data_IF_731100991580
#
_entry.id   IF_731100991580
#
_cell.length_a   1.000
_cell.length_b   1.000
_cell.length_c   1.000
_cell.angle_alpha   90.00
_cell.angle_beta   90.00
_cell.angle_gamma   90.00
#
_symmetry.space_group_name_H-M   'P 1'
#
loop_
_entity.id
_entity.type
_entity.pdbx_description
1 polymer ?
#
# COMPACT_ATOMS: atom_id res chain seq x y z
N UNK A 1 48.30 17.58 -30.42
CA UNK A 1 47.05 18.16 -29.62
C UNK A 1 46.78 17.20 -28.59
N UNK A 2 46.94 17.86 -27.22
CA UNK A 2 46.99 17.59 -26.18
C UNK A 2 45.73 17.37 -25.16
N UNK A 3 46.42 15.87 -24.78
CA UNK A 3 45.34 15.48 -23.89
C UNK A 3 45.88 16.08 -22.54
N UNK A 4 44.49 17.04 -21.51
CA UNK A 4 44.61 17.05 -20.42
C UNK A 4 44.13 16.01 -19.51
N UNK A 5 45.06 15.28 -18.54
CA UNK A 5 44.94 14.25 -17.35
C UNK A 5 44.24 15.35 -16.15
N UNK A 6 42.75 14.95 -16.16
CA UNK A 6 41.58 15.38 -14.81
C UNK A 6 42.91 14.89 -13.78
N UNK A 7 42.91 14.90 -12.55
CA UNK A 7 43.82 14.57 -11.45
C UNK A 7 42.87 14.09 -10.48
N UNK A 8 42.92 12.80 -9.68
CA UNK A 8 41.83 12.38 -8.76
C UNK A 8 41.52 12.95 -7.69
N UNK A 9 42.05 14.28 -7.41
CA UNK A 9 42.45 15.17 -6.48
C UNK A 9 40.43 15.91 -6.24
N UNK A 10 40.26 16.17 -7.24
CA UNK A 10 38.78 17.07 -7.17
C UNK A 10 37.68 16.06 -6.82
N UNK A 11 37.57 14.72 -7.17
CA UNK A 11 36.04 14.03 -6.22
C UNK A 11 36.36 13.61 -4.61
N UNK A 12 37.07 14.08 -4.02
CA UNK A 12 37.12 14.11 -2.63
C UNK A 12 36.61 15.24 -1.88
N UNK A 13 36.82 16.31 -2.67
CA UNK A 13 35.84 17.47 -2.01
C UNK A 13 34.84 18.11 -2.34
N UNK A 14 34.15 17.48 -3.07
CA UNK A 14 32.65 17.64 -3.59
C UNK A 14 31.77 16.56 -2.75
N UNK A 15 32.43 15.39 -2.02
CA UNK A 15 31.85 14.45 -1.09
C UNK A 15 31.35 14.84 0.27
N UNK A 16 32.59 15.88 0.21
CA UNK A 16 32.61 16.67 2.02
C UNK A 16 32.01 17.55 1.87
N UNK A 17 31.60 18.15 1.15
CA UNK A 17 29.97 19.21 1.07
C UNK A 17 29.03 18.74 0.62
N UNK A 18 28.55 17.57 0.34
CA UNK A 18 27.23 16.91 0.33
C UNK A 18 26.78 16.27 1.60
N UNK A 19 27.53 15.62 2.33
CA UNK A 19 27.45 15.13 4.04
C UNK A 19 27.13 16.47 4.34
N UNK A 20 27.67 17.76 4.73
CA UNK A 20 26.88 19.29 5.62
C UNK A 20 25.76 19.38 5.56
N UNK A 21 25.42 19.05 4.24
CA UNK A 21 23.96 19.97 3.54
C UNK A 21 23.00 18.81 4.54
N UNK A 22 23.40 17.22 4.08
CA UNK A 22 22.58 16.41 4.74
C UNK A 22 22.10 15.95 5.96
N UNK A 23 23.60 16.95 7.12
CA UNK A 23 23.73 16.51 8.17
C UNK A 23 22.90 17.89 9.10
N UNK A 24 22.86 18.90 8.16
CA UNK A 24 22.10 20.67 8.43
C UNK A 24 20.40 20.42 8.19
N UNK A 25 20.39 19.45 7.14
CA UNK A 25 18.84 18.96 6.89
C UNK A 25 18.13 18.48 8.13
N UNK A 26 19.08 16.97 8.50
CA UNK A 26 18.63 16.43 9.92
C UNK A 26 18.36 17.09 10.87
N UNK A 27 18.72 18.45 11.25
CA UNK A 27 19.33 18.92 12.59
C UNK A 27 17.75 19.97 12.67
N UNK A 28 17.57 20.14 11.33
CA UNK A 28 16.07 21.45 11.06
C UNK A 28 15.45 20.57 11.04
N UNK A 29 15.12 19.15 10.75
CA UNK A 29 13.94 18.23 10.70
C UNK A 29 13.51 17.67 12.22
N UNK A 30 14.49 17.82 13.00
CA UNK A 30 14.66 17.27 14.55
C UNK A 30 14.38 18.43 15.21
N UNK A 31 14.91 19.74 15.01
CA UNK A 31 14.15 21.00 15.41
C UNK A 31 12.64 20.89 15.25
N UNK A 32 12.07 20.68 13.74
CA UNK A 32 10.60 20.97 13.59
C UNK A 32 9.97 19.78 14.59
N UNK A 33 10.68 18.71 14.70
CA UNK A 33 9.33 17.44 15.51
C UNK A 33 9.46 17.74 16.59
N UNK A 34 10.68 18.30 17.68
CA UNK A 34 10.74 19.31 18.89
C UNK A 34 9.68 20.02 18.61
N UNK A 35 9.51 21.23 17.67
CA UNK A 35 8.93 22.31 18.25
C UNK A 35 7.63 22.27 18.04
N UNK A 36 7.13 21.05 16.98
CA UNK A 36 5.87 20.95 16.99
C UNK A 36 5.39 20.00 18.36
N UNK A 37 6.13 19.43 19.09
CA UNK A 37 5.62 18.43 20.60
C UNK A 37 5.60 19.69 21.49
N UNK A 38 6.10 20.79 21.86
CA UNK A 38 6.25 21.57 22.43
C UNK A 38 4.91 22.64 22.68
N UNK A 39 3.65 22.76 21.71
CA UNK A 39 2.43 23.78 21.74
C UNK A 39 1.41 23.42 22.01
N UNK A 40 1.29 22.11 22.53
CA UNK A 40 0.22 21.48 23.27
C UNK A 40 -0.40 22.02 24.76
N UNK A 41 -0.62 23.47 25.02
CA UNK A 41 -0.70 23.41 26.93
C UNK A 41 -2.19 22.56 27.13
N UNK A 42 -3.07 21.78 25.78
CA UNK A 42 -4.27 21.29 26.70
C UNK A 42 -3.97 20.13 28.31
N UNK A 43 -3.03 19.73 27.97
CA UNK A 43 -2.63 18.10 28.87
C UNK A 43 -2.60 18.03 30.53
N UNK A 44 -1.94 20.15 30.57
CA UNK A 44 -1.25 19.98 32.16
C UNK A 44 -2.80 20.45 32.97
N UNK A 45 -3.73 19.99 32.40
CA UNK A 45 -5.05 20.32 33.85
C UNK A 45 -5.84 19.60 33.67
N UNK A 46 -5.29 17.77 33.61
CA UNK A 46 -5.92 17.06 34.15
C UNK A 46 -5.36 15.87 34.97
N UNK A 47 -4.26 16.33 35.47
CA UNK A 47 -3.65 15.13 36.13
C UNK A 47 -3.20 16.07 37.60
N UNK A 48 -3.68 17.48 37.76
CA UNK A 48 -4.05 18.00 39.02
C UNK A 48 -5.83 17.63 39.69
N UNK A 49 -6.04 16.63 40.42
CA UNK A 49 -7.08 16.69 40.90
C UNK A 49 -7.36 15.14 41.11
N UNK A 50 -7.14 14.68 42.34
CA UNK A 50 -8.07 12.89 42.76
C UNK A 50 -6.69 12.49 43.64
N UNK A 51 -6.13 13.25 44.76
CA UNK A 51 -5.80 13.06 45.64
C UNK A 51 -7.24 13.12 47.00
N UNK A 52 -8.07 11.72 47.05
CA UNK A 52 -8.53 11.85 48.70
C UNK A 52 -7.98 10.07 49.22
N UNK A 53 -7.63 10.06 50.59
CA UNK A 53 -7.40 8.83 51.42
C UNK A 53 -8.96 8.34 51.43
N UNK A 54 -9.28 7.27 51.66
CA UNK A 54 -9.65 6.58 53.03
C UNK A 54 -9.10 5.32 53.48
N UNK A 55 -8.99 4.66 54.25
CA UNK A 55 -8.61 3.69 54.66
C UNK A 55 -9.74 2.60 55.80
N UNK A 56 -9.40 1.32 55.04
CA UNK A 56 -10.00 0.10 55.93
C UNK A 56 -11.19 -0.19 55.82
N UNK A 57 -11.26 -1.82 55.13
CA UNK A 57 -12.37 -2.61 55.92
C UNK A 57 -11.91 -4.32 56.02
N UNK A 58 -11.72 -4.57 56.84
CA UNK A 58 -11.39 -6.34 57.56
C UNK A 58 -12.15 -7.51 56.54
N UNK A 59 -11.73 -8.44 55.89
CA UNK A 59 -11.27 -9.81 56.46
C UNK A 59 -12.48 -10.18 56.42
N UNK A 60 -12.95 -11.53 55.69
CA UNK A 60 -13.44 -12.40 56.17
C UNK A 60 -13.67 -13.73 54.86
N UNK A 61 -12.88 -14.43 55.00
CA UNK A 61 -13.01 -15.79 53.71
C UNK A 61 -14.43 -16.50 54.17
N UNK A 62 -15.06 -17.09 53.02
CA UNK A 62 -15.27 -17.96 52.64
C UNK A 62 -15.07 -19.14 51.57
N UNK A 63 -15.01 -20.53 51.62
CA UNK A 63 -15.12 -21.28 50.53
C UNK A 63 -16.34 -21.45 49.61
N UNK A 64 -16.39 -21.88 48.70
CA UNK A 64 -16.54 -22.71 47.77
C UNK A 64 -18.19 -22.89 47.42
N UNK A 65 -18.78 -23.40 46.77
CA UNK A 65 -19.70 -24.34 46.30
C UNK A 65 -19.94 -24.08 44.87
N UNK A 66 -19.58 -25.33 44.13
CA UNK A 66 -19.63 -25.91 42.63
C UNK A 66 -21.71 -26.23 42.59
N UNK A 67 -21.76 -25.29 41.77
CA UNK A 67 -23.35 -26.14 40.94
C UNK A 67 -22.99 -26.47 40.22
N UNK A 68 -23.37 -27.08 39.48
CA UNK A 68 -23.85 -28.44 38.49
C UNK A 68 -25.00 -28.16 38.19
N UNK A 69 -25.71 -27.90 37.33
CA UNK A 69 -27.05 -28.22 36.48
C UNK A 69 -27.04 -28.50 35.05
N UNK A 70 -26.85 -29.58 35.35
CA UNK A 70 -27.36 -30.54 34.39
C UNK A 70 -28.76 -30.42 34.12
N UNK A 71 -29.58 -30.43 32.54
CA UNK A 71 -30.98 -31.09 32.26
C UNK A 71 -30.77 -30.82 31.08
N UNK A 72 -30.74 -32.32 30.73
CA UNK A 72 -31.41 -32.71 29.12
C UNK A 72 -33.06 -33.11 28.89
N UNK A 73 -32.83 -32.79 27.65
CA UNK A 73 -34.17 -33.30 27.09
C UNK A 73 -35.55 -32.58 26.65
N UNK A 74 -35.46 -31.83 25.79
CA UNK A 74 -36.90 -32.34 24.76
C UNK A 74 -36.82 -31.54 23.67
N UNK A 75 -36.93 -31.94 22.42
CA UNK A 75 -37.56 -31.51 21.18
C UNK A 75 -38.90 -32.31 21.21
N UNK A 76 -40.04 -31.03 20.09
CA UNK A 76 -40.77 -30.86 19.49
C UNK A 76 -41.00 -31.02 18.03
N UNK A 77 -41.63 -32.06 17.54
CA UNK A 77 -41.61 -32.21 16.01
C UNK A 77 -43.39 -31.01 15.86
N UNK A 78 -43.27 -30.84 14.63
CA UNK A 78 -44.52 -30.09 14.02
C UNK A 78 -44.81 -28.93 13.92
N UNK A 79 -44.42 -28.30 13.12
CA UNK A 79 -45.43 -26.87 12.76
C UNK A 79 -46.07 -27.21 11.48
N UNK A 80 -47.72 -27.20 11.62
CA UNK A 80 -48.42 -26.91 10.37
C UNK A 80 -47.92 -25.54 9.38
N UNK A 81 -48.72 -26.11 8.21
CA UNK A 81 -48.59 -25.04 7.19
C UNK A 81 -49.73 -24.41 7.40
N UNK A 82 -49.67 -23.31 7.45
CA UNK A 82 -50.80 -21.91 7.58
C UNK A 82 -50.33 -21.74 6.37
N UNK A 83 -51.76 -20.85 5.64
CA UNK A 83 -52.19 -20.55 4.10
C UNK A 83 -51.42 -19.49 4.16
N UNK A 84 -51.34 -19.19 2.79
CA UNK A 84 -50.73 -18.51 1.47
C UNK A 84 -51.66 -16.69 1.72
N UNK A 85 -51.28 -15.91 2.18
CA UNK A 85 -52.07 -14.71 1.62
C UNK A 85 -51.44 -13.85 0.65
N UNK A 86 -52.31 -14.06 -0.11
CA UNK A 86 -51.44 -12.92 -1.49
C UNK A 86 -51.71 -11.46 -0.78
N UNK A 87 -50.70 -11.12 -0.59
CA UNK A 87 -50.49 -9.27 -0.87
C UNK A 87 -50.14 -8.86 -2.00
N UNK A 88 -51.32 -8.00 -2.26
CA UNK A 88 -51.45 -7.03 -3.31
C UNK A 88 -50.62 -5.73 -3.17
N UNK A 89 -48.83 -6.24 -4.18
CA UNK A 89 -48.43 -4.71 -4.05
C UNK A 89 -48.81 -4.33 -4.98
N UNK A 90 -49.26 -3.25 -4.65
CA UNK A 90 -49.48 -1.58 -5.32
C UNK A 90 -48.18 -1.16 -6.57
N UNK A 91 -48.19 -0.94 -7.73
CA UNK A 91 -47.03 0.02 -8.26
C UNK A 91 -47.09 0.52 -7.86
N UNK A 92 -46.26 1.98 -7.38
CA UNK A 92 -46.54 3.74 -7.75
C UNK A 92 -44.86 3.77 -7.43
N UNK A 93 -43.97 4.31 -8.40
CA UNK A 93 -43.16 5.34 -8.68
C UNK A 93 -42.32 6.11 -7.35
N UNK A 94 -40.84 5.83 -7.30
CA UNK A 94 -40.12 6.50 -7.56
C UNK A 94 -38.59 5.68 -7.45
N UNK A 95 -38.08 5.00 -8.83
CA UNK A 95 -36.85 4.16 -8.18
C UNK A 95 -35.53 5.73 -8.14
N UNK A 96 -34.88 5.23 -7.18
CA UNK A 96 -33.73 6.63 -7.41
C UNK A 96 -32.80 5.78 -8.07
N UNK A 97 -32.11 6.62 -9.29
CA UNK A 97 -31.11 5.91 -10.01
C UNK A 97 -30.00 5.13 -10.13
N UNK A 98 -29.79 3.98 -9.97
CA UNK A 98 -29.06 3.48 -10.02
C UNK A 98 -28.23 4.05 -10.81
N UNK A 99 -27.22 4.50 -10.49
CA UNK A 99 -26.10 5.41 -11.39
C UNK A 99 -25.45 3.98 -12.04
N UNK A 100 -25.56 4.39 -13.22
CA UNK A 100 -24.77 3.93 -14.40
C UNK A 100 -23.52 3.35 -13.94
N UNK A 101 -22.94 2.10 -13.54
CA UNK A 101 -21.50 2.15 -12.99
C UNK A 101 -20.46 2.20 -14.08
N UNK A 102 -20.06 3.39 -14.21
CA UNK A 102 -18.98 3.57 -15.53
C UNK A 102 -18.20 2.77 -15.55
N UNK A 103 -18.46 2.08 -16.79
CA UNK A 103 -17.69 0.86 -17.59
C UNK A 103 -16.08 0.73 -16.83
N UNK A 104 -15.94 -0.86 -16.61
CA UNK A 104 -14.57 -1.23 -16.22
C UNK A 104 -13.27 -0.41 -16.72
N UNK A 105 -12.97 0.62 -16.11
CA UNK A 105 -11.85 1.36 -16.24
C UNK A 105 -10.49 0.42 -16.65
N UNK A 106 -10.12 0.14 -17.24
CA UNK A 106 -8.73 -0.86 -18.02
C UNK A 106 -7.44 0.49 -18.21
N UNK A 107 -6.31 0.03 -18.40
CA UNK A 107 -5.60 0.62 -19.13
C UNK A 107 -5.38 0.84 -20.47
N UNK A 108 -6.24 -0.12 -20.89
CA UNK A 108 -6.09 0.02 -22.53
C UNK A 108 -7.06 0.55 -23.10
N UNK A 109 -7.67 1.75 -21.88
CA UNK A 109 -8.70 3.14 -22.22
C UNK A 109 -7.49 4.07 -22.25
N UNK A 110 -6.29 3.94 -21.49
CA UNK A 110 -5.23 4.88 -21.54
C UNK A 110 -5.76 5.83 -20.35
N UNK A 111 -5.38 7.28 -20.01
CA UNK A 111 -5.31 8.32 -18.62
C UNK A 111 -6.71 8.59 -18.84
N UNK A 112 -7.33 8.62 -17.73
CA UNK A 112 -8.48 9.66 -17.28
C UNK A 112 -8.59 10.45 -17.18
N UNK A 113 -8.94 11.36 -17.74
CA UNK A 113 -8.54 13.21 -17.96
C UNK A 113 -9.74 13.89 -17.71
N UNK A 114 -10.15 14.20 -16.46
CA UNK A 114 -11.63 15.08 -16.64
C UNK A 114 -11.57 16.67 -16.92
N UNK A 115 -12.23 16.87 -18.00
CA UNK A 115 -12.32 18.06 -18.08
C UNK A 115 -12.82 19.28 -16.93
N UNK A 116 -11.52 19.51 -16.64
CA UNK A 116 -11.68 20.52 -15.27
C UNK A 116 -10.68 21.28 -15.37
N UNK A 117 -11.47 22.82 -15.42
CA UNK A 117 -10.81 23.87 -15.71
C UNK A 117 -9.73 24.53 -14.24
N UNK A 118 -9.94 23.47 -12.93
CA UNK A 118 -8.96 23.69 -12.17
C UNK A 118 -7.33 23.56 -12.22
N UNK A 119 -6.93 24.21 -11.97
CA UNK A 119 -5.35 24.80 -11.66
C UNK A 119 -4.94 23.32 -10.99
N UNK A 120 -3.99 22.22 -11.48
CA UNK A 120 -3.64 21.03 -11.12
C UNK A 120 -3.43 21.78 -9.97
N UNK A 121 -2.71 20.95 -8.79
CA UNK A 121 -2.24 21.00 -7.09
C UNK A 121 -1.12 20.46 -6.83
N UNK A 122 -1.46 19.15 -7.48
CA UNK A 122 0.12 18.01 -7.03
C UNK A 122 0.01 17.06 -8.50
N UNK A 123 1.03 16.34 -8.01
CA UNK A 123 1.16 14.76 -9.09
C UNK A 123 1.80 13.90 -7.52
N UNK A 124 0.77 13.56 -7.55
CA UNK A 124 0.28 12.07 -6.64
C UNK A 124 0.94 10.54 -7.23
N UNK A 125 1.47 9.91 -6.13
CA UNK A 125 2.08 8.70 -7.28
C UNK A 125 1.67 7.91 -6.27
N UNK A 126 1.33 6.63 -6.81
CA UNK A 126 0.64 5.62 -5.99
C UNK A 126 1.41 4.30 -7.22
N UNK A 127 1.22 3.34 -6.29
CA UNK A 127 1.82 1.72 -7.47
C UNK A 127 2.09 0.96 -5.81
N UNK A 128 2.44 -0.26 -6.05
CA UNK A 128 2.29 -1.43 -5.62
C UNK A 128 3.76 -1.55 -4.80
N UNK A 129 3.82 -1.60 -3.76
CA UNK A 129 5.63 -1.78 -3.39
C UNK A 129 6.79 -2.35 -4.71
N UNK A 130 8.04 -2.29 -4.63
CA UNK A 130 8.35 -2.77 -6.13
C UNK A 130 8.06 -2.62 -7.26
N UNK A 131 7.20 -1.52 -7.55
CA UNK A 131 7.05 -1.33 -8.84
C UNK A 131 7.26 -0.27 -9.75
N UNK A 132 9.01 0.29 -9.10
CA UNK A 132 9.00 1.37 -9.47
C UNK A 132 8.98 2.93 -9.35
N UNK A 133 8.05 3.09 -8.31
CA UNK A 133 7.55 3.78 -7.56
C UNK A 133 8.45 5.59 -7.18
N UNK A 134 9.62 4.37 -6.54
CA UNK A 134 10.90 5.80 -6.53
C UNK A 134 11.59 6.04 -7.84
N UNK A 135 11.89 5.44 -8.71
CA UNK A 135 12.25 5.95 -9.75
C UNK A 135 11.51 7.01 -10.72
N UNK A 136 10.18 6.55 -10.55
CA UNK A 136 9.24 7.79 -11.45
C UNK A 136 8.84 9.11 -10.40
N UNK A 137 8.70 8.85 -9.03
CA UNK A 137 9.21 10.13 -8.22
C UNK A 137 10.58 11.03 -8.61
N UNK A 138 11.08 10.28 -8.47
CA UNK A 138 12.62 10.93 -8.58
C UNK A 138 12.60 11.58 -10.34
N UNK A 139 12.30 11.18 -11.18
CA UNK A 139 12.17 11.79 -12.32
C UNK A 139 11.12 12.57 -12.43
N UNK A 140 10.11 12.68 -11.85
CA UNK A 140 9.11 14.05 -12.04
C UNK A 140 9.51 14.72 -10.77
N UNK A 141 10.19 14.31 -9.97
CA UNK A 141 10.60 15.91 -9.15
C UNK A 141 11.77 16.34 -9.62
N UNK A 142 12.61 15.79 -10.69
CA UNK A 142 13.65 16.52 -11.63
C UNK A 142 12.65 17.16 -13.05
N UNK A 143 11.13 16.88 -13.64
CA UNK A 143 10.85 17.31 -14.51
C UNK A 143 10.03 18.75 -13.86
N UNK A 144 9.53 18.40 -12.46
CA UNK A 144 8.09 19.17 -12.39
C UNK A 144 8.16 19.75 -11.19
N UNK A 145 9.57 19.51 -10.16
CA UNK A 145 9.56 19.51 -8.84
C UNK A 145 9.75 21.01 -8.14
N UNK A 146 9.98 21.86 -9.27
CA UNK A 146 10.21 23.38 -8.50
C UNK A 146 9.02 23.95 -9.26
N UNK A 147 8.04 23.25 -9.91
CA UNK A 147 6.84 24.33 -10.14
C UNK A 147 5.48 23.57 -9.39
N UNK A 148 5.60 22.44 -9.08
CA UNK A 148 4.13 21.76 -8.28
C UNK A 148 4.94 20.74 -7.22
N UNK A 149 4.22 20.33 -6.51
CA UNK A 149 4.53 19.15 -5.50
C UNK A 149 4.50 17.82 -5.75
N UNK A 150 5.21 17.05 -5.97
CA UNK A 150 5.49 16.15 -6.08
C UNK A 150 4.89 15.41 -4.41
N UNK A 151 3.67 14.36 -4.61
CA UNK A 151 3.80 13.40 -3.37
C UNK A 151 3.48 12.04 -3.28
N UNK A 152 3.90 11.42 -2.19
CA UNK A 152 3.96 9.75 -2.06
C UNK A 152 2.72 9.58 -1.45
N UNK A 153 2.05 10.95 -1.15
CA UNK A 153 0.62 10.18 -0.60
C UNK A 153 -0.57 10.82 -1.48
N UNK A 154 -2.10 9.90 -1.64
CA UNK A 154 -3.04 10.89 -2.04
C UNK A 154 -3.93 10.95 -1.08
N UNK A 155 -5.04 9.61 -0.64
CA UNK A 155 -5.94 9.68 0.19
C UNK A 155 -4.63 8.61 1.28
N UNK A 156 -3.83 8.09 1.25
CA UNK A 156 -2.94 7.30 1.62
C UNK A 156 -1.56 7.42 1.06
N UNK A 157 -0.58 6.85 1.71
CA UNK A 157 0.56 6.58 1.23
C UNK A 157 0.57 5.17 0.23
N UNK A 158 1.96 5.75 -0.68
CA UNK A 158 1.27 5.24 -1.94
C UNK A 158 1.63 3.76 -2.04
N UNK A 159 1.47 3.32 -1.29
CA UNK A 159 1.79 1.88 -1.45
C UNK A 159 0.41 0.83 -0.57
N UNK A 160 -0.26 1.70 0.25
CA UNK A 160 -1.44 1.44 0.73
C UNK A 160 -2.80 1.67 -0.37
N UNK A 161 -4.10 1.27 0.25
CA UNK A 161 -5.37 0.89 -0.42
C UNK A 161 -5.48 2.59 0.03
N UNK A 162 -6.44 3.12 -1.24
CA UNK A 162 -7.18 4.27 -1.48
C UNK A 162 -8.67 4.23 -1.22
N UNK A 163 -8.64 5.19 -0.33
CA UNK A 163 -10.13 5.43 -0.03
C UNK A 163 -10.60 7.06 -0.30
N UNK A 164 -12.02 6.93 -0.47
CA UNK A 164 -12.19 8.74 -0.76
C UNK A 164 -12.06 9.33 0.58
N UNK A 165 -11.57 10.13 0.63
CA UNK A 165 -11.83 11.42 1.87
C UNK A 165 -12.41 12.48 1.02
N UNK A 166 -13.32 13.44 1.47
CA UNK A 166 -14.06 14.45 1.27
C UNK A 166 -13.16 15.14 1.76
N UNK A 167 -12.57 15.09 2.50
CA UNK A 167 -11.84 16.28 3.29
C UNK A 167 -10.53 16.86 2.61
N UNK A 168 -10.47 15.68 1.68
CA UNK A 168 -9.14 16.08 1.07
C UNK A 168 -8.62 17.44 0.06
N UNK A 169 -8.40 18.19 0.79
CA UNK A 169 -8.05 20.11 0.36
C UNK A 169 -7.82 20.17 -1.03
N UNK A 170 -7.23 19.38 -2.08
CA UNK A 170 -6.13 19.30 -2.77
C UNK A 170 -7.30 18.90 -4.46
N UNK A 171 -8.45 20.10 -4.31
CA UNK A 171 -9.26 19.89 -5.48
C UNK A 171 -8.94 19.49 -7.26
N UNK A 172 -7.36 19.37 -7.37
CA UNK A 172 -7.03 19.18 -8.63
C UNK A 172 -5.79 17.97 -8.62
N UNK A 173 -5.76 17.00 -8.15
CA UNK A 173 -4.20 16.26 -8.20
C UNK A 173 -4.22 15.12 -9.65
N UNK A 174 -3.27 15.33 -10.09
CA UNK A 174 -2.91 14.43 -11.03
C UNK A 174 -2.36 13.10 -10.50
N UNK A 175 -3.30 11.63 -10.44
CA UNK A 175 -2.36 10.77 -10.07
C UNK A 175 -2.18 9.78 -11.00
N UNK A 176 -0.67 8.89 -10.77
CA UNK A 176 -0.27 8.07 -11.68
C UNK A 176 -0.10 7.15 -10.37
N UNK A 177 -0.98 5.80 -11.41
CA UNK A 177 -0.54 4.62 -10.33
C UNK A 177 0.39 3.51 -11.40
N UNK A 178 1.50 3.21 -10.93
CA UNK A 178 2.20 2.73 -11.29
C UNK A 178 2.68 0.86 -10.79
N UNK A 179 2.63 0.50 -12.16
CA UNK A 179 2.20 -1.51 -11.60
C UNK A 179 3.66 -1.96 -12.47
N UNK A 180 3.85 -2.98 -11.99
CA UNK A 180 4.58 -3.81 -12.27
C UNK A 180 4.33 -5.03 -12.82
N UNK A 181 4.99 -6.23 -13.77
CA UNK A 181 4.74 -7.46 -14.13
C UNK A 181 4.49 -8.37 -12.87
N UNK A 182 3.55 -8.98 -12.96
CA UNK A 182 3.15 -9.85 -11.65
C UNK A 182 4.39 -10.80 -11.19
N UNK A 183 5.08 -11.23 -12.30
CA UNK A 183 6.07 -12.52 -12.04
C UNK A 183 7.43 -11.56 -11.41
N UNK A 184 7.92 -10.64 -11.81
CA UNK A 184 8.77 -10.11 -11.25
C UNK A 184 8.58 -8.91 -9.91
N UNK A 185 7.18 -8.61 -10.14
CA UNK A 185 7.15 -8.12 -8.70
C UNK A 185 6.59 -8.84 -7.54
N UNK A 186 6.46 -10.27 -7.77
CA UNK A 186 5.77 -11.22 -6.86
C UNK A 186 7.24 -11.96 -6.05
N UNK A 187 8.56 -11.88 -7.21
CA UNK A 187 9.63 -12.34 -6.78
C UNK A 187 10.41 -11.13 -5.92
N UNK A 188 10.51 -10.08 -6.37
CA UNK A 188 10.74 -8.82 -5.89
C UNK A 188 9.95 -8.51 -4.19
N UNK A 189 9.12 -9.11 -4.30
CA UNK A 189 8.60 -8.87 -2.99
C UNK A 189 8.45 -10.08 -2.18
N UNK A 190 8.98 -11.30 -2.76
CA UNK A 190 9.78 -12.48 -2.02
C UNK A 190 10.98 -12.19 -1.67
N UNK A 191 11.96 -11.62 -2.49
CA UNK A 191 13.16 -11.28 -2.06
C UNK A 191 13.42 -10.32 -1.02
N UNK A 192 12.58 -8.99 -0.69
CA UNK A 192 12.45 -8.00 0.05
C UNK A 192 11.01 -7.82 0.44
N UNK A 193 9.96 -8.55 1.19
CA UNK A 193 8.57 -8.63 1.91
C UNK A 193 8.67 -7.32 2.52
N UNK A 194 8.68 -6.29 2.00
CA UNK A 194 9.03 -4.73 3.05
C UNK A 194 7.30 -4.81 3.59
N UNK A 195 7.46 -4.63 5.32
CA UNK A 195 6.16 -4.37 6.21
C UNK A 195 6.30 -5.60 6.21
N UNK A 196 6.19 -7.04 5.79
CA UNK A 196 5.93 -8.29 5.86
C UNK A 196 6.61 -9.16 6.09
N UNK A 197 6.57 -9.09 7.67
CA UNK A 197 7.99 -9.57 8.51
C UNK A 197 7.98 -11.30 8.49
N UNK A 198 6.67 -11.67 8.49
CA UNK A 198 6.24 -12.80 8.47
C UNK A 198 6.59 -14.16 7.38
N UNK A 199 7.04 -13.06 6.63
CA UNK A 199 7.06 -13.46 5.06
C UNK A 199 8.59 -13.52 4.49
N UNK A 200 9.80 -13.24 5.11
CA UNK A 200 10.85 -12.72 5.30
C UNK A 200 11.55 -14.28 4.84
N UNK A 201 12.52 -14.61 4.22
CA UNK A 201 13.45 -15.72 3.73
C UNK A 201 12.73 -16.83 3.37
N UNK A 202 11.16 -16.78 2.33
CA UNK A 202 10.47 -17.95 2.60
C UNK A 202 10.80 -18.18 1.02
N UNK A 203 10.56 -19.59 0.64
CA UNK A 203 10.97 -19.86 -0.86
C UNK A 203 9.69 -19.43 -1.44
N UNK A 204 9.97 -19.75 -3.01
CA UNK A 204 8.32 -19.02 -3.97
C UNK A 204 7.44 -19.99 -3.61
N UNK A 205 7.00 -21.10 -3.38
CA UNK A 205 6.12 -22.02 -3.06
C UNK A 205 5.13 -21.35 -1.88
N UNK A 206 6.30 -21.26 -0.53
CA UNK A 206 5.75 -21.31 0.55
C UNK A 206 5.23 -19.47 0.67
N UNK A 207 5.96 -18.77 0.26
CA UNK A 207 5.61 -17.49 -0.10
C UNK A 207 4.46 -17.45 -0.71
N UNK A 208 4.01 -17.47 -1.87
CA UNK A 208 2.90 -17.09 -2.85
C UNK A 208 1.49 -18.22 -2.17
N UNK A 209 1.69 -19.16 -0.90
CA UNK A 209 0.69 -20.14 -0.32
C UNK A 209 0.60 -19.75 0.91
N UNK A 210 1.53 -18.84 2.15
CA UNK A 210 1.49 -18.44 2.92
C UNK A 210 0.20 -17.56 2.84
N UNK A 211 -0.92 -16.98 4.18
CA UNK A 211 -1.23 -16.22 4.19
C UNK A 211 -1.13 -14.99 4.20
N UNK A 212 -1.34 -13.92 3.85
CA UNK A 212 -0.54 -12.58 3.82
C UNK A 212 -1.01 -11.68 5.57
N UNK A 213 -0.89 -11.63 6.17
CA UNK A 213 -0.74 -11.74 7.81
C UNK A 213 0.41 -11.81 8.53
N UNK A 214 0.60 -11.29 9.67
CA UNK A 214 1.71 -11.94 10.47
C UNK A 214 0.81 -11.16 11.77
N UNK A 215 1.64 -11.77 12.89
CA UNK A 215 0.88 -11.72 14.94
C UNK A 215 0.41 -10.35 15.27
N UNK A 216 -0.97 -10.22 15.50
CA UNK A 216 -1.44 -8.99 16.92
C UNK A 216 -0.46 -9.42 18.09
N UNK A 217 0.58 -8.44 18.50
CA UNK A 217 1.46 -8.30 19.44
C UNK A 217 0.66 -8.05 20.91
N UNK A 218 1.43 -7.23 21.71
CA UNK A 218 0.81 -7.32 23.06
C UNK A 218 -0.08 -5.54 23.08
N UNK A 219 0.25 -4.47 22.93
CA UNK A 219 -0.36 -3.20 22.41
C UNK A 219 -1.50 -3.48 21.68
N UNK A 220 -1.89 -4.35 20.71
CA UNK A 220 -3.20 -4.70 19.85
C UNK A 220 -4.03 -5.39 20.93
N UNK A 221 -3.26 -6.51 21.62
CA UNK A 221 -4.27 -7.27 22.65
C UNK A 221 -4.89 -6.42 23.33
N UNK A 222 -3.81 -5.39 24.66
CA UNK A 222 -4.35 -4.93 25.52
C UNK A 222 -5.67 -3.70 24.80
N UNK A 223 -5.42 -3.22 23.66
CA UNK A 223 -6.35 -2.12 22.85
C UNK A 223 -7.84 -2.91 22.68
N UNK A 224 -7.90 -4.34 22.78
CA UNK A 224 -9.20 -4.94 22.14
C UNK A 224 -9.41 -4.76 23.71
N UNK A 225 -9.14 -5.45 24.35
CA UNK A 225 -9.14 -6.05 26.12
C UNK A 225 -9.92 -4.76 26.56
N UNK A 226 -9.15 -3.99 26.30
CA UNK A 226 -9.91 -2.43 27.08
C UNK A 226 -11.20 -1.95 26.38
N UNK A 227 -11.32 -2.07 24.91
CA UNK A 227 -12.62 -1.70 24.34
C UNK A 227 -13.36 -2.64 24.60
N UNK A 228 -13.36 -3.95 24.33
CA UNK A 228 -14.17 -5.05 25.24
C UNK A 228 -14.82 -4.36 26.42
N UNK A 229 -13.85 -4.01 27.64
CA UNK A 229 -14.61 -3.72 28.57
C UNK A 229 -15.52 -2.45 28.73
N UNK A 230 -14.82 -1.65 27.93
CA UNK A 230 -15.37 -0.18 27.74
C UNK A 230 -16.94 -0.33 26.54
N UNK A 231 -17.32 -1.58 26.09
CA UNK A 231 -17.92 -1.62 25.31
C UNK A 231 -18.08 -0.70 24.23
N UNK A 232 -16.88 -0.33 24.05
CA UNK A 232 -16.13 0.22 22.39
C UNK A 232 -16.38 -0.40 21.24
N UNK A 233 -16.51 0.36 20.17
CA UNK A 233 -16.74 -0.63 18.95
C UNK A 233 -14.85 0.04 18.43
N UNK A 234 -14.23 -1.23 18.08
CA UNK A 234 -12.92 -0.95 17.46
C UNK A 234 -12.90 -0.37 16.60
N UNK A 235 -13.82 0.15 15.66
CA UNK A 235 -13.70 0.73 14.27
C UNK A 235 -13.81 1.91 14.24
N UNK A 236 -13.87 2.59 15.68
CA UNK A 236 -13.60 3.65 15.80
C UNK A 236 -12.07 4.27 16.40
N UNK A 237 -11.62 3.51 16.81
CA UNK A 237 -10.15 3.67 17.53
C UNK A 237 -8.94 4.10 16.88
N UNK A 238 -9.19 4.02 15.82
CA UNK A 238 -8.23 5.11 14.63
C UNK A 238 -7.29 3.45 14.40
N UNK A 239 -5.91 3.55 13.26
CA UNK A 239 -4.99 2.60 13.42
C UNK A 239 -3.96 2.89 12.55
N UNK A 240 -2.68 2.44 12.60
CA UNK A 240 -1.81 3.05 11.73
C UNK A 240 -2.47 3.14 10.18
N UNK A 241 -1.80 4.33 9.46
CA UNK A 241 -1.67 5.08 7.64
C UNK A 241 -3.51 5.04 7.94
N UNK A 242 -4.24 5.51 8.57
CA UNK A 242 -5.51 5.81 8.80
C UNK A 242 -6.59 4.66 8.89
N UNK A 243 -5.76 3.35 8.83
CA UNK A 243 -7.09 2.45 8.61
C UNK A 243 -8.16 2.32 10.30
N UNK A 244 -8.84 1.44 9.88
CA UNK A 244 -9.65 0.45 10.88
C UNK A 244 -8.63 -0.20 11.54
N UNK A 245 -8.93 -0.97 13.04
CA UNK A 245 -8.45 -1.62 13.39
C UNK A 245 -8.53 -3.36 12.50
N UNK A 246 -9.73 -3.35 11.89
CA UNK A 246 -10.15 -4.41 11.16
C UNK A 246 -9.04 -4.68 9.46
N UNK A 247 -8.51 -3.60 9.54
CA UNK A 247 -7.95 -3.24 8.02
C UNK A 247 -6.54 -3.89 8.21
N UNK A 248 -6.06 -3.73 9.06
CA UNK A 248 -4.74 -3.53 9.23
C UNK A 248 -4.27 -4.41 10.67
N UNK A 249 -2.72 -5.03 10.48
CA UNK A 249 -2.22 -6.10 11.49
C UNK A 249 -0.67 -5.22 11.17
N UNK A 250 -0.15 -4.54 12.99
CA UNK A 250 -0.76 -3.93 13.84
C UNK A 250 -1.72 -2.95 13.79
N UNK A 251 -2.64 -2.62 14.53
CA UNK A 251 -2.84 -1.26 14.60
C UNK A 251 -2.49 -0.40 15.63
N UNK A 252 -1.60 -0.63 16.43
CA UNK A 252 -0.83 0.47 17.17
C UNK A 252 0.93 0.22 16.95
N UNK A 253 1.20 1.47 16.57
CA UNK A 253 2.75 2.36 16.18
C UNK A 253 3.75 1.33 17.36
N UNK A 254 3.44 0.66 18.56
CA UNK A 254 4.26 -0.06 19.68
C UNK A 254 4.61 -1.22 18.61
N UNK A 255 3.94 -1.97 18.42
CA UNK A 255 3.52 -3.10 17.46
C UNK A 255 4.42 -3.39 16.09
N UNK A 256 4.48 -2.01 15.81
CA UNK A 256 4.97 -1.78 14.52
C UNK A 256 6.03 -1.46 14.18
N UNK A 257 6.95 -2.85 14.78
CA UNK A 257 8.59 -2.66 14.82
C UNK A 257 9.14 -2.32 13.53
N UNK A 258 10.21 -1.39 13.39
CA UNK A 258 10.92 -1.60 12.30
C UNK A 258 11.89 -2.65 12.03
N UNK A 259 12.22 -3.23 11.37
CA UNK A 259 13.45 -4.25 10.86
C UNK A 259 14.11 -3.14 10.17
N UNK A 260 15.71 -3.33 10.08
CA UNK A 260 16.56 -2.73 9.20
C UNK A 260 16.02 -3.81 7.72
N UNK A 261 16.48 -2.76 6.49
CA UNK A 261 16.22 -2.91 5.24
C UNK A 261 14.40 -3.40 5.21
N UNK A 262 13.18 -3.95 5.83
CA UNK A 262 12.67 -4.48 5.69
C UNK A 262 11.64 -4.06 6.40
N UNK A 263 11.32 -2.57 7.04
CA UNK A 263 10.27 -1.44 7.46
C UNK A 263 9.48 -1.88 8.34
N UNK A 264 8.76 -0.59 8.79
CA UNK A 264 7.85 -1.09 9.92
C UNK A 264 6.93 -2.14 9.87
N UNK A 265 6.50 -3.04 10.48
CA UNK A 265 5.86 -4.31 10.59
C UNK A 265 4.45 -3.39 9.99
N UNK A 266 3.54 -4.35 9.06
CA UNK A 266 2.26 -3.87 8.71
C UNK A 266 1.62 -4.60 7.81
N UNK A 267 0.37 -5.33 7.65
CA UNK A 267 -0.10 -6.24 6.67
C UNK A 267 -1.46 -5.53 6.34
N UNK A 268 -1.94 -5.18 5.31
CA UNK A 268 -3.30 -5.30 5.59
C UNK A 268 -4.24 -6.57 4.89
N UNK A 269 -5.54 -6.24 5.14
CA UNK A 269 -6.29 -7.27 5.30
C UNK A 269 -7.58 -6.68 4.78
N UNK A 270 -8.28 -7.94 4.24
CA UNK A 270 -9.59 -7.94 3.46
C UNK A 270 -10.88 -6.72 3.98
N UNK A 271 -10.64 -5.92 2.79
CA UNK A 271 -11.59 -4.84 2.92
C UNK A 271 -13.04 -5.13 2.57
N UNK A 272 -13.33 -5.70 3.18
CA UNK A 272 -14.82 -6.74 3.03
C UNK A 272 -14.93 -6.68 4.57
N UNK A 273 -14.86 -5.95 5.72
CA UNK A 273 -15.20 -6.02 7.09
C UNK A 273 -15.45 -7.56 7.72
N UNK A 274 -14.59 -8.68 6.81
CA UNK A 274 -14.75 -9.73 7.57
C UNK A 274 -13.34 -9.75 8.77
N UNK A 275 -12.43 -9.00 8.59
CA UNK A 275 -11.31 -8.85 9.66
C UNK A 275 -10.66 -10.41 9.21
N UNK A 276 -10.28 -10.69 7.54
CA UNK A 276 -9.54 -12.02 7.29
C UNK A 276 -8.51 -11.49 6.82
N UNK A 277 -7.43 -12.11 6.85
CA UNK A 277 -5.83 -11.93 6.06
C UNK A 277 -6.40 -12.34 4.56
N UNK A 278 -5.77 -11.87 3.51
CA UNK A 278 -5.50 -12.67 2.17
C UNK A 278 -5.03 -13.98 2.18
N UNK A 279 -5.88 -14.88 1.49
CA UNK A 279 -5.15 -16.19 1.78
C UNK A 279 -4.11 -16.35 0.96
N UNK A 280 -3.40 -15.57 -0.06
CA UNK A 280 -1.66 -14.85 -0.20
C UNK A 280 -1.64 -13.78 -0.84
N UNK A 281 -0.41 -13.62 -0.96
CA UNK A 281 -0.11 -11.99 -1.85
C UNK A 281 -0.84 -12.05 -2.80
N UNK A 282 -0.62 -12.81 -3.74
CA UNK A 282 -1.28 -12.61 -5.18
C UNK A 282 -2.81 -12.29 -5.33
N UNK A 283 -3.41 -12.63 -4.26
CA UNK A 283 -5.28 -12.10 -3.63
C UNK A 283 -5.13 -10.61 -3.91
N UNK A 284 -3.91 -9.66 -2.23
CA UNK A 284 -3.95 -8.74 -1.65
C UNK A 284 -3.65 -8.08 -2.88
N UNK A 285 -2.90 -8.37 -4.18
CA UNK A 285 -2.26 -7.75 -5.48
C UNK A 285 -3.56 -7.67 -6.17
N UNK A 286 -4.40 -8.62 -6.32
CA UNK A 286 -5.66 -8.62 -7.07
C UNK A 286 -6.52 -7.19 -6.98
N UNK A 287 -6.57 -7.61 -5.22
CA UNK A 287 -7.55 -6.43 -4.78
C UNK A 287 -6.83 -5.18 -4.43
N UNK A 288 -5.26 -4.57 -4.84
CA UNK A 288 -5.11 -3.83 -4.72
C UNK A 288 -4.77 -2.94 -6.20
N UNK A 289 -5.06 -4.13 -7.22
CA UNK A 289 -5.42 -3.42 -8.54
C UNK A 289 -6.30 -3.17 -8.48
N UNK A 290 -7.41 -3.45 -8.54
CA UNK A 290 -9.15 -2.73 -8.33
C UNK A 290 -9.08 -1.79 -7.49
N UNK A 291 -8.68 -1.66 -6.31
CA UNK A 291 -8.66 -0.81 -5.52
C UNK A 291 -8.27 0.75 -6.43
N UNK A 292 -6.71 0.25 -6.86
CA UNK A 292 -6.00 1.46 -7.81
C UNK A 292 -7.07 1.91 -8.92
N UNK A 293 -7.53 1.13 -9.34
CA UNK A 293 -8.76 1.05 -10.80
C UNK A 293 -9.93 2.07 -10.55
N UNK A 294 -9.96 2.11 -8.85
CA UNK A 294 -11.06 3.23 -8.50
C UNK A 294 -10.88 4.22 -7.87
N UNK A 295 -9.62 4.83 -8.68
CA UNK A 295 -8.60 5.87 -7.93
C UNK A 295 -9.49 7.24 -8.79
N UNK A 296 -9.61 6.97 -10.05
CA UNK A 296 -10.27 8.05 -10.62
C UNK A 296 -11.49 8.71 -9.85
N UNK A 297 -11.93 7.71 -9.71
CA UNK A 297 -13.68 8.18 -9.31
C UNK A 297 -13.52 9.11 -7.44
N UNK A 298 -12.54 9.27 -7.15
CA UNK A 298 -12.14 9.77 -6.18
C UNK A 298 -12.11 11.06 -5.98
N UNK A 299 -12.81 12.03 -4.48
CA UNK A 299 -12.62 13.37 -4.74
C UNK A 299 -11.28 13.38 -4.82
N UNK A 300 -11.01 15.04 -5.74
CA UNK A 300 -10.06 15.82 -5.90
C UNK A 300 -9.32 15.29 -7.12
N UNK A 301 -9.98 13.96 -7.94
CA UNK A 301 -8.85 13.77 -8.74
C UNK A 301 -9.34 14.56 -10.13
N UNK A 302 -7.82 15.07 -10.63
CA UNK A 302 -8.36 15.90 -11.80
C UNK A 302 -8.01 14.92 -13.46
N UNK A 303 -6.51 14.22 -12.93
CA UNK A 303 -6.53 13.00 -14.07
C UNK A 303 -5.97 12.05 -13.47
N UNK A 304 -5.82 10.62 -13.92
CA UNK A 304 -5.30 9.80 -13.50
C UNK A 304 -4.81 8.55 -14.67
N UNK A 305 -3.14 8.28 -14.54
CA UNK A 305 -2.47 7.52 -15.10
C UNK A 305 -2.38 6.55 -14.56
N UNK A 306 -2.74 4.87 -14.87
CA UNK A 306 -1.93 3.50 -14.92
C UNK A 306 -1.23 3.90 -15.70
N UNK A 307 0.11 3.55 -15.60
CA UNK A 307 1.60 3.29 -16.02
C UNK A 307 1.94 1.68 -15.51
N UNK A 308 2.74 1.52 -16.39
CA UNK A 308 3.31 0.08 -16.60
C UNK A 308 4.81 0.19 -16.89
N UNK A 309 5.34 -0.30 -15.71
CA UNK A 309 6.95 0.09 -15.26
C UNK A 309 8.25 -0.37 -16.95
N UNK A 310 7.61 -1.30 -17.10
CA UNK A 310 8.03 -1.63 -18.82
C UNK A 310 7.61 -0.97 -19.53
N UNK A 311 6.95 -0.42 -19.62
CA UNK A 311 6.25 0.11 -20.92
C UNK A 311 6.93 1.16 -20.54
N UNK A 312 7.08 2.04 -19.72
CA UNK A 312 8.22 3.29 -19.72
C UNK A 312 9.75 3.33 -19.48
N UNK A 313 9.90 2.07 -18.87
CA UNK A 313 11.58 1.95 -19.28
C UNK A 313 11.94 1.18 -20.84
N UNK A 314 10.50 0.17 -21.76
CA UNK A 314 11.13 0.32 -23.42
C UNK A 314 10.98 1.69 -23.51
N UNK A 315 10.22 1.77 -23.47
CA UNK A 315 9.55 3.53 -24.46
C UNK A 315 10.51 4.70 -24.09
N UNK A 316 10.55 4.89 -22.79
CA UNK A 316 10.80 5.85 -22.53
C UNK A 316 10.64 6.88 -22.41
N UNK A 317 10.08 8.02 -21.15
CA UNK A 317 9.40 8.60 -20.47
C UNK A 317 8.66 9.75 -21.38
N UNK A 318 9.28 10.43 -22.62
CA UNK A 318 9.41 10.80 -23.27
C UNK A 318 7.19 11.65 -23.67
N UNK A 319 6.57 10.98 -23.85
CA UNK A 319 5.81 10.92 -24.35
C UNK A 319 4.66 10.91 -23.12
N UNK A 320 4.89 10.43 -21.64
CA UNK A 320 4.42 10.40 -20.75
C UNK A 320 4.35 11.71 -20.06
N UNK A 321 5.76 12.38 -20.23
CA UNK A 321 5.86 14.04 -20.15
C UNK A 321 5.23 14.78 -20.32
N UNK A 322 5.13 14.50 -22.09
CA UNK A 322 4.34 15.05 -22.81
C UNK A 322 2.94 15.55 -22.08
N UNK A 323 1.88 14.03 -22.00
CA UNK A 323 0.65 13.92 -21.41
C UNK A 323 0.08 14.74 -19.88
N UNK A 324 1.99 14.79 -18.96
CA UNK A 324 1.49 15.15 -18.37
C UNK A 324 1.82 16.98 -18.33
N UNK A 325 2.49 17.82 -18.95
CA UNK A 325 2.75 18.55 -19.73
C UNK A 325 0.83 19.18 -20.12
N UNK A 326 0.65 18.42 -21.00
CA UNK A 326 -0.69 19.14 -21.44
C UNK A 326 -1.63 18.95 -20.90
N UNK A 327 -1.67 18.13 -19.37
CA UNK A 327 -2.99 18.01 -18.66
C UNK A 327 -2.50 19.72 -17.59
N UNK A 328 -1.46 18.88 -17.27
CA UNK A 328 -0.81 19.84 -16.30
C UNK A 328 -0.85 21.73 -16.71
N UNK A 329 -0.84 22.15 -17.86
CA UNK A 329 -0.50 23.35 -18.36
C UNK A 329 1.00 23.66 -17.81
N UNK A 330 1.64 23.03 -17.58
CA UNK A 330 3.46 23.44 -17.22
C UNK A 330 4.14 22.73 -18.12
N UNK A 331 5.12 22.58 -18.22
CA UNK A 331 6.78 22.69 -19.66
C UNK A 331 7.66 21.81 -18.39
N UNK A 332 8.33 20.67 -19.10
CA UNK A 332 8.79 19.89 -17.89
C UNK A 332 10.61 20.19 -18.15
N UNK A 333 11.16 20.77 -16.70
CA UNK A 333 12.38 21.04 -17.01
C UNK A 333 13.98 20.22 -17.01
N UNK A 334 13.07 18.76 -16.98
CA UNK A 334 14.27 17.67 -17.37
C UNK A 334 14.37 17.43 -19.08
N UNK A 335 15.67 16.18 -19.23
CA UNK A 335 15.15 15.18 -20.20
C UNK A 335 14.88 14.23 -19.76
N UNK A 336 13.43 13.81 -20.75
CA UNK A 336 13.14 12.79 -20.54
C UNK A 336 13.95 11.65 -20.38
N UNK A 337 13.69 10.56 -19.80
CA UNK A 337 14.66 9.31 -20.05
C UNK A 337 14.30 8.47 -21.05
N UNK A 338 15.33 8.14 -22.41
CA UNK A 338 15.32 7.49 -23.58
C UNK A 338 15.19 5.82 -23.07
N UNK A 339 14.18 5.70 -24.17
CA UNK A 339 13.81 3.89 -23.66
C UNK A 339 14.57 3.49 -23.98
N UNK A 340 14.77 1.95 -23.17
CA UNK A 340 15.91 0.74 -23.29
C UNK A 340 15.56 0.01 -24.92
N UNK A 341 14.31 0.16 -25.45
CA UNK A 341 14.03 -0.80 -26.57
C UNK A 341 13.69 -2.38 -26.13
N UNK A 342 13.84 -2.78 -24.72
CA UNK A 342 13.98 -3.93 -24.15
C UNK A 342 13.32 -4.12 -22.99
N UNK A 343 12.93 -4.81 -22.42
CA UNK A 343 12.64 -5.11 -21.10
C UNK A 343 12.95 -6.40 -20.56
N UNK A 344 13.89 -6.63 -19.83
CA UNK A 344 14.49 -7.32 -19.04
C UNK A 344 13.82 -8.16 -18.34
N UNK A 345 13.36 -9.51 -18.01
CA UNK A 345 12.46 -9.86 -16.92
C UNK A 345 13.39 -10.66 -16.16
N UNK A 346 13.01 -10.88 -15.18
CA UNK A 346 14.03 -11.87 -14.15
C UNK A 346 13.47 -13.49 -14.49
N UNK A 347 14.46 -13.86 -13.83
CA UNK A 347 14.48 -15.57 -14.65
C UNK A 347 13.97 -16.13 -13.42
N UNK A 348 12.80 -16.68 -13.52
CA UNK A 348 12.13 -17.39 -12.56
C UNK A 348 12.12 -18.94 -12.95
N UNK A 349 12.00 -20.08 -11.66
CA UNK A 349 11.31 -21.19 -11.70
C UNK A 349 10.28 -21.46 -12.75
N UNK A 350 10.50 -22.23 -13.62
CA UNK A 350 9.59 -22.75 -14.32
C UNK A 350 7.96 -23.24 -13.80
N UNK A 351 8.27 -23.90 -12.67
CA UNK A 351 7.46 -24.37 -11.45
C UNK A 351 6.16 -23.28 -11.12
N UNK A 352 7.32 -21.81 -10.85
CA UNK A 352 6.80 -20.85 -10.26
C UNK A 352 5.74 -20.34 -11.37
N UNK A 353 6.39 -20.22 -12.47
CA UNK A 353 5.64 -19.62 -13.41
C UNK A 353 3.99 -20.26 -13.71
N UNK A 354 4.27 -22.01 -13.82
CA UNK A 354 3.00 -22.50 -13.71
C UNK A 354 2.23 -22.42 -13.14
N UNK A 355 2.68 -22.54 -11.86
CA UNK A 355 2.02 -21.92 -10.78
C UNK A 355 1.04 -20.25 -10.61
N UNK A 356 2.12 -19.78 -11.17
CA UNK A 356 1.24 -18.64 -11.75
C UNK A 356 0.62 -17.90 -12.21
N UNK A 357 0.53 -19.14 -13.57
CA UNK A 357 -0.55 -18.64 -14.50
C UNK A 357 -1.82 -19.39 -14.23
N UNK A 358 -1.87 -20.54 -13.35
CA UNK A 358 -3.07 -21.73 -12.55
C UNK A 358 -3.65 -20.91 -11.82
N UNK A 359 -2.96 -20.22 -10.60
CA UNK A 359 -3.54 -19.21 -9.08
C UNK A 359 -4.02 -17.97 -9.51
N UNK A 360 -3.25 -17.02 -10.41
CA UNK A 360 -2.95 -15.80 -10.07
C UNK A 360 -4.77 -15.09 -11.01
N UNK A 361 -4.74 -14.09 -10.52
CA UNK A 361 -6.09 -13.40 -11.11
C UNK A 361 -5.67 -12.85 -12.06
N UNK A 362 -5.90 -13.42 -13.45
CA UNK A 362 -5.48 -12.53 -14.66
C UNK A 362 -6.58 -11.57 -15.09
N UNK A 363 -7.97 -11.93 -14.39
CA UNK A 363 -8.79 -10.25 -14.62
C UNK A 363 -8.47 -9.18 -13.66
N UNK A 364 -7.72 -9.09 -12.74
CA UNK A 364 -7.58 -8.45 -12.22
C UNK A 364 -5.75 -7.78 -12.86
N UNK A 365 -5.35 -8.45 -13.32
CA UNK A 365 -3.74 -8.52 -14.20
C UNK A 365 -4.06 -7.46 -15.64
N UNK A 366 -5.36 -8.35 -16.18
CA UNK A 366 -6.05 -7.47 -17.46
C UNK A 366 -6.37 -6.26 -17.38
N UNK A 367 -6.78 -5.38 -16.55
CA UNK A 367 -7.38 -4.71 -16.32
C UNK A 367 -5.88 -3.36 -16.32
N UNK A 368 -4.72 -3.91 -15.67
CA UNK A 368 -3.53 -2.72 -16.45
C UNK A 368 -2.72 -3.24 -17.46
N UNK A 369 -3.42 -3.86 -18.14
CA UNK A 369 -2.63 -4.86 -19.78
C UNK A 369 -1.62 -5.59 -19.32
N UNK A 370 -1.47 -6.79 -18.27
CA UNK A 370 -0.57 -7.79 -18.09
C UNK A 370 -1.59 -9.40 -18.64
N UNK A 371 -0.84 -9.70 -19.10
CA UNK A 371 -1.09 -11.52 -19.33
C UNK A 371 -0.25 -12.46 -18.86
N UNK A 372 -0.91 -13.87 -18.98
CA UNK A 372 -0.23 -14.95 -19.01
C UNK A 372 1.46 -14.92 -19.33
N UNK A 373 2.59 -15.02 -19.08
CA UNK A 373 3.69 -15.37 -19.43
C UNK A 373 3.92 -16.62 -19.63
N UNK A 374 4.45 -16.99 -21.40
CA UNK A 374 4.68 -18.74 -21.80
C UNK A 374 5.73 -18.94 -20.72
N UNK A 375 5.88 -20.30 -19.81
CA UNK A 375 7.11 -20.86 -19.57
C UNK A 375 8.27 -20.94 -20.35
N UNK A 376 9.25 -20.15 -20.23
CA UNK A 376 10.62 -20.14 -20.74
C UNK A 376 11.47 -21.61 -20.50
N UNK A 377 11.67 -22.71 -21.24
CA UNK A 377 12.17 -23.74 -20.90
C UNK A 377 14.12 -23.23 -20.99
N UNK A 378 14.31 -23.87 -19.47
CA UNK A 378 15.40 -23.40 -19.39
C UNK A 378 16.22 -23.61 -19.71
N UNK A 379 16.52 -24.55 -21.00
CA UNK A 379 17.78 -25.43 -21.43
C UNK A 379 18.39 -23.94 -22.32
N UNK A 380 19.33 -23.24 -22.16
CA UNK A 380 20.55 -23.05 -23.13
C UNK A 380 20.57 -21.38 -23.38
N UNK A 381 19.78 -20.34 -22.65
CA UNK A 381 19.96 -19.58 -23.19
C UNK A 381 21.01 -18.46 -22.09
N UNK A 382 21.80 -17.86 -22.97
CA UNK A 382 22.47 -17.30 -21.97
C UNK A 382 22.12 -16.16 -20.91
N UNK A 383 22.27 -15.66 -19.79
CA UNK A 383 21.99 -14.13 -19.53
C UNK A 383 22.14 -13.07 -19.91
N UNK A 384 21.33 -12.25 -20.49
CA UNK A 384 21.72 -11.04 -21.05
C UNK A 384 22.51 -10.14 -19.85
N UNK A 385 23.56 -9.03 -20.39
CA UNK A 385 24.00 -8.59 -19.37
C UNK A 385 22.65 -7.25 -18.27
N UNK A 386 21.98 -7.22 -19.02
CA UNK A 386 20.77 -6.48 -18.20
C UNK A 386 20.43 -7.48 -17.12
N UNK A 387 20.24 -9.11 -17.29
CA UNK A 387 19.42 -10.01 -16.92
C UNK A 387 20.41 -10.44 -15.83
N UNK A 388 21.90 -10.37 -16.03
CA UNK A 388 22.79 -10.52 -15.18
C UNK A 388 23.04 -9.63 -13.80
N UNK A 389 22.57 -7.93 -14.24
CA UNK A 389 22.37 -7.19 -13.29
C UNK A 389 21.48 -7.28 -12.13
N UNK A 390 20.13 -7.39 -12.68
CA UNK A 390 19.24 -8.06 -12.02
C UNK A 390 19.42 -9.00 -11.31
N UNK A 391 20.25 -9.90 -11.32
CA UNK A 391 19.96 -11.15 -10.66
C UNK A 391 21.75 -11.02 -9.89
N UNK A 392 22.59 -9.86 -10.01
CA UNK A 392 23.39 -8.97 -8.76
C UNK A 392 23.07 -8.69 -7.98
N UNK A 393 21.82 -7.51 -8.46
CA UNK A 393 21.30 -6.54 -7.42
C UNK A 393 20.56 -7.41 -6.50
N UNK A 394 19.93 -8.21 -6.58
CA UNK A 394 18.99 -9.50 -5.88
C UNK A 394 20.31 -10.31 -4.86
N UNK A 395 21.47 -10.33 -5.26
CA UNK A 395 22.70 -11.03 -4.90
C UNK A 395 23.07 -10.21 -3.81
N UNK A 396 23.54 -9.24 -4.32
CA UNK A 396 24.36 -7.68 -3.22
C UNK A 396 23.51 -7.58 -2.13
N UNK A 397 21.81 -7.48 -2.32
CA UNK A 397 20.95 -7.08 -1.12
C UNK A 397 20.95 -8.32 -0.09
N UNK A 398 21.75 -9.81 -0.41
CA UNK A 398 21.54 -10.84 0.34
C UNK A 398 22.39 -10.91 0.94
N UNK A 399 23.37 -10.92 0.55
CA UNK A 399 25.20 -10.72 1.13
C UNK A 399 25.37 -9.67 1.70
N UNK A 400 24.93 -8.53 1.84
CA UNK A 400 25.35 -7.73 2.59
C UNK A 400 24.28 -8.14 4.61
N UNK A 401 23.86 -9.19 4.29
CA UNK A 401 22.79 -8.80 5.78
C UNK A 401 23.24 -10.71 6.38
N UNK A 402 24.19 -11.12 5.71
CA UNK A 402 25.07 -12.48 6.29
C UNK A 402 25.55 -12.17 7.54
#
# INVERSE_FOLDING_TARGET
MARERISSSDRCWRYMKLNHIAFAATLFYVGYVFGCMNNDERISRLIRGGQRNDANLSDDGRKAESVQVESTIDAPAGFEKSPVEQIEIKEDVESPAMGIMPNKIAYANGPVIYNDNRRTTSINLLGERHSGTNWITDHLQECFGDQIPIQSNFTRFKHWFQFDDVHIRNDSAVVIAMFRDPYDWVEAMRERPHHAHQHIGMQWKDFVTTPWVGPRRAADIIKMEQAKEEGVHMEKAGCLAGYTFDEVIPCSTEDSIEVDGYSSYMYELRHDKSHRAYDSIIELRSEKIRNFMQVPQLHGVKAFFPERYEALYMRGTAYFIKQLEEVMGLKANCTPFAGKGVVAHKRVDPAYMEWMNNYHDWEAEALIGYVPRTPIDQEDVPLTPEQLDLTLSSRQSNAQFK
#
